data_IF_551061218417
#
_entry.id   IF_551061218417
#
_cell.length_a   1.000
_cell.length_b   1.000
_cell.length_c   1.000
_cell.angle_alpha   90.00
_cell.angle_beta   90.00
_cell.angle_gamma   90.00
#
_symmetry.space_group_name_H-M   'P 1'
#
loop_
_entity.id
_entity.type
_entity.pdbx_description
1 polymer ?
#
# COMPACT_ATOMS: atom_id res chain seq x y z
N UNK A 1 14.10 -12.87 -1.78
CA UNK A 1 13.79 -11.64 -2.19
C UNK A 1 12.71 -11.26 -2.87
N UNK A 2 11.71 -10.43 -2.55
CA UNK A 2 9.85 -10.67 -2.37
C UNK A 2 9.75 -9.94 -4.12
N UNK A 3 8.62 -9.60 -4.75
CA UNK A 3 8.79 -9.16 -5.99
C UNK A 3 8.39 -7.39 -5.68
N UNK A 4 8.53 -6.71 -4.11
CA UNK A 4 8.50 -5.64 -3.78
C UNK A 4 10.28 -5.28 -2.95
N UNK A 5 10.67 -6.69 -2.69
CA UNK A 5 11.96 -6.28 -1.98
C UNK A 5 12.97 -5.05 -2.53
N UNK A 6 13.17 -4.39 -3.33
CA UNK A 6 13.81 -3.14 -4.11
C UNK A 6 12.97 -2.12 -3.51
N UNK A 7 12.06 -2.37 -3.52
CA UNK A 7 10.96 -0.90 -2.97
C UNK A 7 10.57 -1.08 -1.81
N UNK A 8 10.63 -1.93 -0.85
CA UNK A 8 10.64 -1.67 0.43
C UNK A 8 11.93 -1.35 1.19
N UNK A 9 13.26 -1.62 0.58
CA UNK A 9 14.26 -0.30 0.62
C UNK A 9 14.74 0.86 0.39
N UNK A 10 13.94 0.61 -0.71
CA UNK A 10 13.65 2.53 -1.37
C UNK A 10 12.75 3.39 -0.55
N UNK A 11 11.66 2.63 0.05
CA UNK A 11 10.79 3.26 0.92
C UNK A 11 11.78 3.56 2.42
N UNK A 12 12.42 2.57 3.13
CA UNK A 12 13.16 2.46 4.45
C UNK A 12 14.08 3.93 3.86
N UNK A 13 14.54 3.95 2.93
CA UNK A 13 16.07 5.28 2.61
C UNK A 13 15.08 6.23 2.25
N UNK A 14 14.07 6.39 2.24
CA UNK A 14 12.88 7.77 2.07
C UNK A 14 13.41 8.42 0.75
N UNK A 15 13.44 7.23 0.20
CA UNK A 15 13.35 7.33 -2.01
C UNK A 15 12.41 7.19 -2.58
N UNK A 16 10.86 7.59 -2.08
CA UNK A 16 9.67 7.24 -2.22
C UNK A 16 9.28 7.23 -3.87
N UNK A 17 10.06 8.12 -4.38
CA UNK A 17 10.14 8.56 -6.38
C UNK A 17 10.58 7.42 -7.21
N UNK A 18 11.98 6.89 -6.40
CA UNK A 18 13.02 5.62 -7.03
C UNK A 18 11.89 4.50 -6.38
N UNK A 19 11.32 4.36 -5.46
CA UNK A 19 10.49 2.85 -5.12
C UNK A 19 9.35 2.96 -5.77
N UNK A 20 8.63 4.13 -6.86
CA UNK A 20 7.56 3.70 -7.62
C UNK A 20 7.44 2.57 -8.73
N UNK A 21 8.64 3.57 -9.45
CA UNK A 21 8.60 2.10 -11.04
C UNK A 21 8.39 0.72 -10.23
N UNK A 22 9.27 0.30 -9.64
CA UNK A 22 9.95 -1.03 -8.92
C UNK A 22 8.65 -1.19 -8.18
N UNK A 23 8.00 -0.61 -7.47
CA UNK A 23 6.83 -1.18 -6.93
C UNK A 23 5.53 -1.50 -8.16
N UNK A 24 5.68 -0.52 -9.16
CA UNK A 24 4.40 -0.96 -9.96
C UNK A 24 4.45 -1.75 -10.60
N UNK A 25 5.80 -2.36 -11.39
CA UNK A 25 6.11 -3.58 -11.62
C UNK A 25 6.05 -5.00 -10.87
N UNK A 26 6.19 -4.86 -10.08
CA UNK A 26 5.86 -5.74 -8.74
C UNK A 26 4.21 -6.26 -8.57
N UNK A 27 3.68 -4.87 -8.43
CA UNK A 27 2.06 -4.86 -8.47
C UNK A 27 1.28 -5.35 -9.48
N UNK A 28 1.77 -5.06 -10.83
CA UNK A 28 1.34 -5.69 -11.74
C UNK A 28 1.37 -7.09 -12.06
N UNK A 29 3.23 -7.59 -11.51
CA UNK A 29 3.05 -9.05 -11.93
C UNK A 29 2.25 -9.72 -10.82
N UNK A 30 1.92 -9.47 -9.95
CA UNK A 30 1.26 -9.57 -8.12
C UNK A 30 0.07 -9.72 -8.84
N UNK A 31 -0.60 -8.72 -9.71
CA UNK A 31 -2.02 -9.06 -10.17
C UNK A 31 -2.40 -9.95 -11.05
N UNK A 32 -1.15 -10.19 -12.36
CA UNK A 32 -1.36 -10.71 -13.27
C UNK A 32 -1.63 -12.17 -12.68
N UNK A 33 -0.80 -12.68 -11.66
CA UNK A 33 -0.99 -13.98 -11.22
C UNK A 33 -2.55 -14.43 -9.89
N UNK A 34 -3.07 -12.96 -9.71
CA UNK A 34 -3.91 -12.82 -8.77
C UNK A 34 -3.12 -13.68 -7.24
N UNK A 35 -2.32 -12.96 -7.00
CA UNK A 35 -1.55 -13.39 -5.71
C UNK A 35 -2.30 -12.62 -4.77
N UNK A 36 -3.32 -12.99 -4.16
CA UNK A 36 -4.17 -12.19 -3.20
C UNK A 36 -3.72 -11.75 -1.37
N UNK A 37 -2.54 -12.94 -1.39
CA UNK A 37 -1.92 -12.29 -0.31
C UNK A 37 -0.80 -11.64 -0.53
N UNK A 38 -0.02 -11.85 -1.06
CA UNK A 38 0.78 -10.00 -1.49
C UNK A 38 0.11 -9.04 -2.13
N UNK A 39 -0.80 -9.22 -3.10
CA UNK A 39 -1.41 -7.62 -3.25
C UNK A 39 -1.97 -7.32 -2.25
N UNK A 40 -2.41 -7.74 -1.14
CA UNK A 40 -2.92 -6.89 -0.01
C UNK A 40 -1.39 -6.12 0.56
N UNK A 41 -0.24 -6.95 0.45
CA UNK A 41 1.01 -6.71 1.48
C UNK A 41 1.57 -5.52 0.70
N UNK A 42 1.26 -5.28 -0.58
CA UNK A 42 1.73 -4.41 -1.50
C UNK A 42 1.23 -3.17 -1.54
N UNK A 43 -0.34 -3.34 -1.48
CA UNK A 43 -1.43 -2.21 -0.78
C UNK A 43 -0.53 -1.47 0.05
N UNK A 44 0.15 -1.99 1.29
CA UNK A 44 0.60 -1.08 2.79
C UNK A 44 1.70 -0.54 1.95
N UNK A 45 2.75 -1.03 0.77
CA UNK A 45 3.96 -0.23 0.65
C UNK A 45 3.26 0.58 -0.21
N UNK A 46 2.74 1.13 -0.93
CA UNK A 46 1.96 1.72 -2.14
C UNK A 46 1.34 2.61 -0.82
N UNK A 47 0.97 2.22 -0.22
CA UNK A 47 0.47 3.81 1.53
C UNK A 47 1.83 4.16 1.88
N UNK A 48 2.96 3.31 2.10
CA UNK A 48 3.98 4.19 2.77
C UNK A 48 4.90 5.18 1.50
N UNK A 49 4.82 4.88 0.33
CA UNK A 49 5.41 5.49 -0.66
C UNK A 49 4.42 6.65 -1.07
N UNK A 50 3.26 6.81 -1.22
CA UNK A 50 2.25 7.76 -0.90
C UNK A 50 2.52 9.01 0.04
N UNK A 51 2.65 8.48 1.29
CA UNK A 51 3.01 9.17 2.62
C UNK A 51 4.47 9.43 1.87
N UNK A 52 5.09 9.30 2.00
CA UNK A 52 6.75 9.46 1.70
C UNK A 52 6.40 10.92 0.19
N UNK A 53 5.64 10.34 -0.53
CA UNK A 53 5.59 11.47 -1.59
C UNK A 53 4.59 12.83 -1.12
N UNK A 54 4.43 12.80 0.42
CA UNK A 54 3.23 13.69 0.97
C UNK A 54 2.20 13.75 0.41
N UNK A 55 1.29 12.77 -0.25
CA UNK A 55 -0.31 12.77 -0.96
C UNK A 55 -0.62 11.59 0.32
N UNK A 56 -0.81 12.60 1.58
CA UNK A 56 -1.92 11.40 2.71
C UNK A 56 -3.29 11.60 2.28
N UNK A 57 -3.77 11.90 1.34
CA UNK A 57 -5.37 10.84 1.24
C UNK A 57 -5.07 9.96 0.11
N UNK A 58 -3.95 9.68 -0.67
CA UNK A 58 -3.69 8.40 -1.21
C UNK A 58 -3.63 7.62 -0.25
N UNK A 59 -2.45 7.84 0.44
CA UNK A 59 -1.45 7.03 1.69
C UNK A 59 -2.97 6.56 2.12
N UNK A 60 -4.18 7.36 3.20
CA UNK A 60 -5.05 7.01 3.33
C UNK A 60 -6.05 6.04 2.89
N UNK A 61 -6.07 6.06 1.51
CA UNK A 61 -7.08 5.16 0.97
C UNK A 61 -6.48 4.07 0.67
N UNK A 62 -5.34 3.86 0.52
CA UNK A 62 -4.04 2.37 0.13
C UNK A 62 -4.19 1.77 1.70
N UNK A 63 -3.94 2.38 3.01
CA UNK A 63 -3.92 2.13 3.80
C UNK A 63 -5.33 1.13 4.31
N UNK A 64 -6.48 2.14 4.28
CA UNK A 64 -7.80 1.55 5.02
C UNK A 64 -8.14 0.51 4.11
N UNK A 65 -8.13 0.02 2.50
CA UNK A 65 -8.33 -1.07 1.98
C UNK A 65 -7.25 -2.19 2.45
N UNK A 66 -6.26 -1.98 3.01
CA UNK A 66 -5.78 -3.49 3.40
C UNK A 66 -5.80 -3.71 5.13
N UNK A 67 -6.24 -2.30 5.93
CA UNK A 67 -7.07 -2.89 7.28
C UNK A 67 -8.33 -3.53 6.45
N UNK A 68 -8.97 -3.12 6.19
CA UNK A 68 -10.15 -3.91 5.82
C UNK A 68 -10.17 -5.39 5.06
N UNK A 69 -8.97 -5.69 3.97
CA UNK A 69 -8.75 -6.97 3.70
C UNK A 69 -8.44 -7.80 5.32
N UNK A 70 -7.45 -7.00 6.17
CA UNK A 70 -6.73 -7.87 7.15
C UNK A 70 -8.11 -8.45 7.79
N UNK A 71 -9.07 -7.44 7.93
CA UNK A 71 -10.44 -7.55 9.16
C UNK A 71 -10.46 -8.58 8.55
N UNK A 72 -11.53 -8.52 7.39
CA UNK A 72 -12.20 -9.31 6.99
C UNK A 72 -11.30 -10.98 6.31
N UNK A 73 -10.61 -11.05 6.17
CA UNK A 73 -9.35 -12.31 6.24
C UNK A 73 -8.45 -12.06 7.09
N UNK A 74 -8.50 -12.24 8.04
CA UNK A 74 -6.90 -12.33 9.40
C UNK A 74 -5.97 -13.13 8.54
N UNK A 75 -4.83 -12.76 8.45
CA UNK A 75 -3.62 -13.33 8.23
C UNK A 75 -2.30 -12.74 9.31
N UNK A 76 -1.99 -13.81 9.68
CA UNK A 76 -0.86 -13.38 10.40
C UNK A 76 0.38 -12.63 9.57
N UNK A 77 0.76 -12.76 8.50
CA UNK A 77 1.38 -12.19 7.32
C UNK A 77 0.86 -10.76 7.47
N UNK A 78 -0.73 -10.24 6.75
CA UNK A 78 -0.73 -8.99 6.13
C UNK A 78 -1.09 -8.28 7.63
N UNK A 79 -1.34 -9.06 9.08
CA UNK A 79 -1.16 -8.05 10.14
C UNK A 79 0.56 -8.00 10.26
N UNK A 80 1.14 -8.43 10.31
CA UNK A 80 2.84 -7.93 10.58
C UNK A 80 3.21 -7.48 9.53
N UNK A 81 3.10 -7.19 8.35
CA UNK A 81 3.17 -6.02 7.32
C UNK A 81 2.74 -4.40 7.55
N UNK A 82 1.22 -4.65 8.36
CA UNK A 82 0.98 -3.51 8.30
C UNK A 82 1.50 -2.92 9.97
N UNK A 83 1.71 -3.64 10.08
CA UNK A 83 2.74 -3.11 11.59
C UNK A 83 4.15 -2.77 11.21
N UNK A 84 4.53 -3.30 10.20
CA UNK A 84 5.75 -2.88 9.28
C UNK A 84 5.55 -1.94 8.72
N UNK A 85 4.93 -1.43 8.26
CA UNK A 85 4.55 -0.07 7.11
C UNK A 85 4.15 1.11 8.00
N UNK A 86 3.48 0.87 9.32
CA UNK A 86 3.02 1.78 10.08
C UNK A 86 3.64 2.90 10.13
N UNK A 87 5.10 2.52 10.99
CA UNK A 87 5.79 4.15 10.96
C UNK A 87 5.97 4.86 9.59
N UNK A 88 5.87 4.78 8.51
CA UNK A 88 5.59 5.14 7.31
C UNK A 88 4.69 6.09 6.88
N UNK A 89 3.47 5.38 7.40
CA UNK A 89 2.03 6.10 7.14
C UNK A 89 1.95 6.90 8.67
N UNK A 90 2.10 6.31 9.54
CA UNK A 90 1.91 7.38 10.90
C UNK A 90 2.09 8.87 10.49
N UNK A 91 2.94 9.29 9.97
CA UNK A 91 3.10 10.84 9.82
C UNK A 91 2.63 11.76 9.31
N UNK A 92 1.48 10.91 8.41
CA UNK A 92 0.67 11.60 7.47
C UNK A 92 -0.39 11.65 7.51
N UNK A 93 -0.78 11.21 9.05
CA UNK A 93 -2.30 11.01 9.76
C UNK A 93 -2.62 12.68 9.90
N UNK A 94 -3.98 12.46 9.23
CA UNK A 94 -4.67 14.13 9.52
C UNK A 94 -5.96 14.11 8.67
N UNK A 95 -6.50 14.92 8.44
CA UNK A 95 -8.06 15.32 7.76
C UNK A 95 -8.10 14.51 6.18
N UNK A 96 -6.90 14.91 5.75
CA UNK A 96 -6.89 14.21 4.31
C UNK A 96 -6.64 12.49 4.29
N UNK A 97 -5.76 12.13 5.13
CA UNK A 97 -5.43 10.99 5.49
C UNK A 97 -6.99 10.20 5.77
N UNK A 98 -7.55 11.02 6.61
CA UNK A 98 -8.99 10.12 7.25
C UNK A 98 -9.62 9.74 6.40
N UNK A 99 -9.73 10.99 5.36
CA UNK A 99 -11.15 11.11 4.10
C UNK A 99 -10.81 10.06 2.88
N UNK A 100 -9.26 9.65 2.60
CA UNK A 100 -8.60 8.68 2.43
C UNK A 100 -8.80 7.26 2.45
N UNK A 101 -8.89 7.40 3.80
CA UNK A 101 -9.01 6.06 4.61
C UNK A 101 -10.48 5.44 4.22
N UNK A 102 -11.32 6.52 5.19
CA UNK A 102 -12.57 5.87 4.65
C UNK A 102 -13.42 5.49 3.32
N UNK A 103 -13.02 5.64 2.22
CA UNK A 103 -12.85 5.74 0.95
C UNK A 103 -12.36 3.98 1.06
N UNK A 104 -11.05 4.36 1.47
CA UNK A 104 -10.29 2.82 1.37
C UNK A 104 -10.69 1.73 1.60
N UNK A 105 -11.82 1.76 2.58
CA UNK A 105 -12.02 1.04 3.46
C UNK A 105 -14.06 0.36 3.06
N UNK A 106 -14.13 1.03 1.40
CA UNK A 106 -15.11 0.84 0.98
C UNK A 106 -14.80 -0.05 -0.19
N UNK A 107 -13.48 -0.58 -0.91
CA UNK A 107 -12.67 -0.70 -2.00
C UNK A 107 -12.71 -2.57 -1.20
N UNK A 108 -13.11 -3.53 -2.68
CA UNK A 108 -12.75 -4.45 -2.74
C UNK A 108 -10.93 -4.38 -2.97
N UNK A 109 -9.93 -5.63 -2.62
CA UNK A 109 -8.75 -5.99 -2.91
C UNK A 109 -8.31 -5.32 -4.55
N UNK A 110 -9.15 -6.38 -5.21
CA UNK A 110 -8.83 -5.80 -7.03
C UNK A 110 -8.77 -4.11 -7.13
N UNK A 111 -10.62 -3.79 -6.27
CA UNK A 111 -10.51 -2.05 -7.14
C UNK A 111 -9.23 -0.94 -6.14
N UNK A 112 -8.85 -1.26 -5.21
CA UNK A 112 -7.39 -0.65 -4.61
C UNK A 112 -6.38 -0.74 -5.02
N UNK A 113 -6.17 -2.53 -5.53
CA UNK A 113 -4.73 -2.54 -6.50
C UNK A 113 -5.12 -1.80 -8.04
N UNK A 114 -6.12 -1.95 -8.65
CA UNK A 114 -6.14 -1.04 -9.77
C UNK A 114 -6.30 0.29 -9.62
N UNK A 115 -6.81 0.86 -8.69
CA UNK A 115 -6.27 2.09 -8.17
C UNK A 115 -5.15 2.62 -8.04
N UNK A 116 -4.33 1.71 -7.58
CA UNK A 116 -2.99 2.19 -7.28
C UNK A 116 -2.44 2.04 -8.51
N UNK A 117 -2.21 1.35 -9.37
CA UNK A 117 -1.47 1.44 -10.81
C UNK A 117 -2.15 1.93 -11.74
N UNK A 118 -3.19 3.24 -11.07
CA UNK A 118 -3.62 4.17 -11.92
C UNK A 118 -3.22 5.38 -11.94
N UNK A 119 -2.72 5.77 -10.20
CA UNK A 119 -2.11 6.98 -9.64
C UNK A 119 -1.07 7.07 -9.20
N UNK A 120 -0.25 5.84 -9.20
CA UNK A 120 1.49 5.39 -8.64
C UNK A 120 2.03 5.49 -10.04
N UNK A 121 2.68 6.75 -10.02
CA UNK A 121 3.43 7.15 -11.58
C UNK A 121 4.95 7.71 -11.32
#
# INVERSE_FOLDING_TARGET
>A
MTLLGASEWLIAANEPEAAVPVFRDGLETLLSVQDRVNLAIALAAGAAISAGRGDAELAGKLWGAVEFVSEREPRPTTTQNLRHYSPYVEPVHGAAFDRGHAVGRTLSLEEAVRYALSVLD
#
